data_IF_106868620876
#
_entry.id   IF_106868620876
#
_cell.length_a   1.000
_cell.length_b   1.000
_cell.length_c   1.000
_cell.angle_alpha   90.00
_cell.angle_beta   90.00
_cell.angle_gamma   90.00
#
_symmetry.space_group_name_H-M   'P 1'
#
loop_
_entity.id
_entity.type
_entity.pdbx_description
1 polymer ?
#
# COMPACT_ATOMS: atom_id res chain seq x y z
N UNK A 1 -24.97 28.11 -34.67
CA UNK A 1 -24.06 27.52 -35.32
C UNK A 1 -23.68 26.45 -34.34
N UNK A 2 -23.56 25.21 -34.71
CA UNK A 2 -23.42 23.83 -33.91
C UNK A 2 -22.17 23.51 -34.03
N UNK A 3 -21.21 23.96 -32.69
CA UNK A 3 -20.06 23.41 -33.12
C UNK A 3 -20.01 21.37 -32.30
N UNK A 4 -20.19 20.72 -32.99
CA UNK A 4 -19.79 19.04 -32.65
C UNK A 4 -18.55 19.13 -32.34
N UNK A 5 -18.70 19.05 -31.03
CA UNK A 5 -17.36 18.63 -30.64
C UNK A 5 -16.90 17.17 -30.74
N UNK A 6 -15.74 17.11 -31.83
CA UNK A 6 -15.79 15.32 -32.20
C UNK A 6 -15.21 15.10 -30.90
N UNK A 7 -15.64 13.95 -30.82
CA UNK A 7 -15.26 12.88 -29.57
C UNK A 7 -13.45 12.52 -29.91
N UNK A 8 -12.80 12.10 -29.06
CA UNK A 8 -11.37 11.80 -28.70
C UNK A 8 -11.82 9.91 -28.26
N UNK A 9 -11.58 9.07 -29.31
CA UNK A 9 -11.57 7.62 -28.52
C UNK A 9 -10.66 7.36 -27.85
N UNK A 10 -10.64 6.54 -26.57
CA UNK A 10 -9.73 5.83 -25.82
C UNK A 10 -8.09 4.90 -26.47
N UNK A 11 -8.46 5.37 -28.09
CA UNK A 11 -7.51 4.81 -28.71
C UNK A 11 -6.68 5.90 -29.68
N UNK A 12 -7.36 6.95 -29.29
CA UNK A 12 -6.91 8.15 -30.05
C UNK A 12 -5.51 8.55 -29.69
N UNK A 13 -4.60 7.95 -30.75
CA UNK A 13 -2.66 7.97 -30.45
C UNK A 13 -2.38 8.88 -31.46
N UNK A 14 -1.85 9.94 -30.61
CA UNK A 14 -1.07 10.80 -31.37
C UNK A 14 0.43 10.44 -31.41
N UNK A 15 0.30 10.31 -32.99
CA UNK A 15 1.24 9.91 -34.13
C UNK A 15 2.30 11.11 -34.59
N UNK A 16 3.46 11.34 -33.96
CA UNK A 16 4.52 12.14 -34.77
C UNK A 16 6.12 11.46 -34.53
N UNK A 17 6.86 11.08 -35.55
CA UNK A 17 8.36 10.56 -35.64
C UNK A 17 7.96 9.34 -34.62
N UNK A 18 7.62 8.46 -35.01
CA UNK A 18 7.83 6.88 -34.31
C UNK A 18 7.47 6.96 -32.82
N UNK A 19 6.99 7.47 -32.09
CA UNK A 19 6.53 7.60 -30.51
C UNK A 19 4.77 7.93 -30.57
N UNK A 20 4.59 6.62 -29.96
CA UNK A 20 3.17 6.15 -29.68
C UNK A 20 2.75 6.99 -28.54
N UNK A 21 1.80 8.26 -28.05
CA UNK A 21 1.54 8.81 -26.98
C UNK A 21 0.39 8.62 -26.50
N UNK A 22 0.09 7.73 -25.59
CA UNK A 22 -1.43 7.43 -24.95
C UNK A 22 -1.92 8.79 -24.22
N UNK A 23 -2.65 9.57 -24.23
CA UNK A 23 -3.22 10.77 -23.69
C UNK A 23 -4.05 10.00 -22.22
N UNK A 24 -3.46 11.44 -21.18
CA UNK A 24 -3.97 10.67 -19.81
C UNK A 24 -5.36 11.04 -19.92
N UNK A 25 -6.53 10.38 -19.06
CA UNK A 25 -7.67 10.16 -19.07
C UNK A 25 -8.05 11.40 -19.09
N UNK A 26 -8.95 11.88 -20.42
CA UNK A 26 -9.40 13.24 -20.46
C UNK A 26 -10.82 12.87 -20.24
N UNK A 27 -11.58 14.21 -19.69
CA UNK A 27 -12.95 13.55 -19.96
C UNK A 27 -13.92 13.54 -20.74
N UNK A 28 -13.79 14.13 -22.15
CA UNK A 28 -14.14 13.34 -22.97
C UNK A 28 -13.72 12.01 -23.51
N UNK A 29 -13.12 11.23 -22.51
CA UNK A 29 -12.89 9.97 -22.93
C UNK A 29 -13.90 9.13 -22.28
N UNK A 30 -15.14 9.62 -21.49
CA UNK A 30 -16.18 8.97 -20.53
C UNK A 30 -16.95 7.91 -21.25
N UNK A 31 -18.06 7.10 -21.37
CA UNK A 31 -18.54 6.00 -21.78
C UNK A 31 -19.99 6.58 -22.35
N UNK A 32 -20.45 6.41 -23.51
CA UNK A 32 -21.24 7.07 -24.11
C UNK A 32 -22.89 7.40 -23.40
N UNK A 33 -22.90 5.83 -22.26
CA UNK A 33 -23.89 5.91 -21.29
C UNK A 33 -23.80 6.91 -20.60
N UNK A 34 -23.24 7.51 -20.43
CA UNK A 34 -22.61 8.60 -19.06
C UNK A 34 -23.66 10.05 -19.81
N UNK A 35 -23.39 10.37 -21.35
CA UNK A 35 -23.48 11.43 -21.69
C UNK A 35 -25.22 11.66 -21.77
N UNK A 36 -25.81 10.10 -22.06
CA UNK A 36 -27.46 10.46 -22.59
C UNK A 36 -28.23 10.55 -21.40
N UNK A 37 -27.75 10.56 -20.01
CA UNK A 37 -28.68 10.83 -18.87
C UNK A 37 -28.56 12.34 -17.84
N UNK A 38 -28.05 12.80 -17.85
CA UNK A 38 -27.16 14.18 -17.38
C UNK A 38 -26.64 14.77 -18.27
N UNK A 39 -27.05 16.22 -17.82
CA UNK A 39 -26.82 17.31 -18.25
C UNK A 39 -25.55 17.58 -17.53
N UNK A 40 -24.94 17.02 -16.68
CA UNK A 40 -23.80 17.28 -16.17
C UNK A 40 -22.75 16.06 -16.08
N UNK A 41 -21.95 15.81 -17.39
CA UNK A 41 -21.08 14.70 -16.97
C UNK A 41 -20.37 14.60 -15.65
N UNK A 42 -20.74 14.23 -14.65
CA UNK A 42 -19.46 13.73 -13.92
C UNK A 42 -18.85 12.63 -14.08
N UNK A 43 -17.99 12.70 -15.08
CA UNK A 43 -16.80 11.83 -15.05
C UNK A 43 -16.24 11.15 -13.72
N UNK A 44 -16.77 9.72 -13.37
CA UNK A 44 -16.28 9.12 -12.11
C UNK A 44 -15.35 9.14 -12.11
N UNK A 45 -14.05 9.31 -11.56
CA UNK A 45 -12.86 9.32 -11.14
C UNK A 45 -12.90 7.91 -10.34
N UNK A 46 -11.60 6.71 -10.94
CA UNK A 46 -11.69 5.54 -10.21
C UNK A 46 -11.15 5.55 -8.54
N UNK A 47 -11.62 5.27 -7.66
CA UNK A 47 -11.27 5.05 -6.55
C UNK A 47 -10.00 4.40 -6.27
N UNK A 48 -9.21 4.76 -5.05
CA UNK A 48 -7.97 4.31 -5.05
C UNK A 48 -7.58 4.09 -3.87
N UNK A 49 -6.73 3.21 -3.29
CA UNK A 49 -6.52 2.49 -1.82
C UNK A 49 -5.02 2.73 -1.60
N UNK A 50 -4.62 3.28 -0.81
CA UNK A 50 -2.74 3.10 -0.32
C UNK A 50 -2.78 2.96 1.23
N UNK A 51 -2.07 1.90 1.35
CA UNK A 51 -1.34 1.89 3.41
C UNK A 51 -0.06 2.16 3.28
N UNK A 52 0.14 2.94 4.16
CA UNK A 52 1.48 3.15 4.43
C UNK A 52 1.93 2.49 5.85
N UNK A 53 2.92 1.89 6.09
CA UNK A 53 3.37 1.24 7.62
C UNK A 53 4.55 1.82 7.89
N UNK A 54 4.32 2.22 9.20
CA UNK A 54 5.56 2.26 10.15
C UNK A 54 5.99 1.84 11.45
N UNK A 55 7.23 0.86 11.46
CA UNK A 55 7.51 0.71 12.71
C UNK A 55 7.69 1.10 14.13
N UNK A 56 7.17 0.02 14.66
CA UNK A 56 8.17 0.47 16.24
C UNK A 56 7.43 1.25 17.19
N UNK A 57 5.82 1.22 16.51
CA UNK A 57 4.82 2.04 17.11
C UNK A 57 4.54 3.46 17.77
N UNK A 58 4.28 4.24 18.61
CA UNK A 58 4.52 5.61 18.39
C UNK A 58 4.12 5.92 20.09
N UNK A 59 4.75 7.23 20.00
CA UNK A 59 4.78 7.92 21.16
C UNK A 59 3.10 8.67 21.51
N UNK A 60 2.30 7.75 22.16
CA UNK A 60 0.75 7.92 21.97
C UNK A 60 -0.01 9.05 22.68
N UNK A 61 0.88 9.46 23.74
CA UNK A 61 0.58 11.02 24.48
C UNK A 61 0.46 12.25 23.45
N UNK A 62 1.24 11.67 22.58
CA UNK A 62 1.38 13.12 21.54
C UNK A 62 0.98 12.68 20.66
N UNK A 63 0.11 11.16 19.50
CA UNK A 63 -0.23 11.12 18.81
C UNK A 63 -1.74 11.31 19.02
N UNK A 64 -2.39 10.50 19.96
CA UNK A 64 -4.02 10.71 20.02
C UNK A 64 -4.19 11.99 20.20
N UNK A 65 -5.15 12.39 19.05
CA UNK A 65 -5.94 14.05 19.87
C UNK A 65 -6.76 14.07 21.02
N UNK A 66 -7.27 14.35 22.10
CA UNK A 66 -8.14 14.63 23.38
C UNK A 66 -9.17 14.68 22.83
N UNK A 67 -9.89 16.23 21.97
CA UNK A 67 -11.22 15.61 21.54
C UNK A 67 -11.33 15.09 20.42
N UNK A 68 -12.75 14.59 20.18
CA UNK A 68 -13.42 13.75 19.21
C UNK A 68 -14.40 14.77 18.34
N UNK A 69 -14.66 14.29 17.09
CA UNK A 69 -14.90 15.21 15.89
C UNK A 69 -14.44 16.21 14.88
N UNK A 70 -15.29 16.76 14.86
CA UNK A 70 -15.02 18.29 13.65
C UNK A 70 -13.80 18.80 14.39
N UNK A 71 -13.72 19.50 15.47
CA UNK A 71 -13.56 20.21 16.71
C UNK A 71 -11.84 19.77 17.06
N UNK A 72 -11.34 18.75 16.70
CA UNK A 72 -10.51 18.07 17.47
C UNK A 72 -9.00 19.32 16.93
N UNK A 73 -8.24 19.38 18.15
CA UNK A 73 -6.79 19.78 17.66
C UNK A 73 -5.65 18.89 17.16
N UNK A 74 -4.87 19.03 16.35
CA UNK A 74 -4.08 18.19 16.07
C UNK A 74 -2.94 18.10 17.01
N UNK A 75 -2.48 16.84 18.15
CA UNK A 75 -1.53 16.25 18.32
C UNK A 75 0.04 16.80 18.26
N UNK A 76 0.71 16.96 18.90
CA UNK A 76 2.11 17.07 18.65
C UNK A 76 3.03 16.31 17.30
N UNK A 77 2.36 15.25 17.34
CA UNK A 77 2.89 14.87 16.35
C UNK A 77 2.25 14.75 14.48
N UNK A 78 0.74 15.09 15.09
CA UNK A 78 0.31 15.36 13.72
C UNK A 78 0.05 16.81 13.13
N UNK A 79 0.85 17.82 14.32
CA UNK A 79 1.42 18.67 13.39
C UNK A 79 1.61 19.23 12.10
N UNK A 80 2.57 18.14 11.77
CA UNK A 80 3.03 18.77 10.15
C UNK A 80 1.33 18.27 8.89
N UNK A 81 0.44 17.53 9.64
CA UNK A 81 -0.53 17.49 8.68
C UNK A 81 -1.66 18.74 8.46
N UNK A 82 -1.31 19.85 9.41
CA UNK A 82 -2.12 20.87 9.53
C UNK A 82 -3.02 21.28 8.01
N UNK A 83 -1.76 21.61 6.97
CA UNK A 83 -2.39 21.75 5.98
C UNK A 83 -3.44 20.99 5.14
N UNK A 84 -3.62 19.52 5.75
CA UNK A 84 -4.63 18.56 5.08
C UNK A 84 -5.62 18.30 6.25
N UNK A 85 -5.40 18.56 7.35
CA UNK A 85 -6.31 18.12 8.48
C UNK A 85 -7.94 17.99 8.07
N UNK A 86 -8.49 18.81 6.97
CA UNK A 86 -9.75 18.35 6.43
C UNK A 86 -9.84 17.69 5.64
N UNK A 87 -8.71 16.85 5.23
CA UNK A 87 -8.84 15.60 3.82
C UNK A 87 -8.86 14.52 5.15
N UNK A 88 -8.24 14.75 6.56
CA UNK A 88 -7.95 13.20 6.84
C UNK A 88 -8.95 12.57 8.15
N UNK A 89 -8.99 11.44 8.49
CA UNK A 89 -9.68 11.07 10.30
C UNK A 89 -8.53 10.30 10.75
N UNK A 90 -8.28 10.96 12.07
CA UNK A 90 -7.67 10.15 13.19
C UNK A 90 -8.54 9.19 14.17
N UNK A 91 -8.37 8.17 13.78
CA UNK A 91 -8.55 6.55 14.01
C UNK A 91 -8.75 6.02 15.59
N UNK A 92 -8.88 6.00 16.62
CA UNK A 92 -8.71 5.64 17.90
C UNK A 92 -9.29 4.72 18.43
N UNK A 93 -9.25 3.59 18.96
CA UNK A 93 -9.32 2.45 19.43
C UNK A 93 -9.74 0.98 18.65
N UNK A 94 -8.65 1.11 17.49
CA UNK A 94 -8.70 0.06 16.60
C UNK A 94 -7.73 -1.20 17.04
N UNK A 95 -7.79 -2.60 16.98
CA UNK A 95 -7.23 -3.34 17.47
C UNK A 95 -6.99 -4.74 16.68
N UNK A 96 -5.71 -4.56 16.55
CA UNK A 96 -5.23 -5.91 15.53
C UNK A 96 -5.39 -7.15 17.03
N UNK A 97 -6.04 -7.60 16.83
CA UNK A 97 -6.50 -8.72 18.05
C UNK A 97 -5.37 -9.85 17.52
N UNK A 98 -5.17 -10.49 16.67
CA UNK A 98 -4.11 -11.34 16.10
C UNK A 98 -2.79 -11.16 15.77
N UNK A 99 -2.40 -9.91 16.34
CA UNK A 99 -1.32 -9.67 16.65
C UNK A 99 -0.97 -9.90 18.36
N UNK A 100 -1.49 -10.59 18.69
CA UNK A 100 -1.46 -10.77 20.48
C UNK A 100 -0.57 -12.17 20.54
N UNK A 101 -0.56 -12.82 21.33
CA UNK A 101 1.01 -13.78 21.40
C UNK A 101 0.03 -15.21 21.18
N UNK A 102 -1.41 -15.09 21.63
CA UNK A 102 -2.30 -16.60 21.94
C UNK A 102 -1.39 -17.82 22.73
N UNK A 103 -0.34 -17.61 23.11
CA UNK A 103 0.04 -18.41 23.83
C UNK A 103 1.66 -18.82 22.80
N UNK A 104 2.19 -17.97 22.08
CA UNK A 104 3.46 -18.09 20.92
C UNK A 104 4.68 -17.39 22.47
N UNK A 105 4.20 -16.80 22.80
CA UNK A 105 4.97 -15.97 23.69
C UNK A 105 6.11 -14.49 22.77
N UNK A 106 7.13 -14.23 22.26
CA UNK A 106 7.83 -13.16 22.22
C UNK A 106 7.31 -13.52 20.53
N UNK A 107 7.87 -12.11 20.03
CA UNK A 107 7.39 -12.08 18.44
C UNK A 107 6.36 -10.96 18.06
N UNK A 108 6.67 -9.74 18.89
CA UNK A 108 5.62 -8.78 19.31
C UNK A 108 5.24 -8.12 17.86
N UNK A 109 6.57 -7.43 17.38
CA UNK A 109 7.12 -7.20 15.93
C UNK A 109 6.47 -7.80 14.48
N UNK A 110 7.30 -9.41 14.64
CA UNK A 110 6.30 -10.06 13.56
C UNK A 110 4.99 -10.25 13.13
N UNK A 111 4.05 -10.57 14.82
CA UNK A 111 3.07 -10.54 14.63
C UNK A 111 2.00 -9.09 13.70
N UNK A 112 2.62 -8.07 14.73
CA UNK A 112 2.27 -6.63 13.96
C UNK A 112 2.16 -6.77 13.10
N UNK A 113 3.43 -6.51 11.80
CA UNK A 113 3.16 -6.32 10.28
C UNK A 113 2.74 -7.63 9.89
N UNK A 114 2.37 -8.74 10.44
CA UNK A 114 1.49 -10.20 9.49
C UNK A 114 0.46 -9.83 9.56
N UNK A 115 -0.20 -9.29 10.90
CA UNK A 115 -1.63 -9.35 11.18
C UNK A 115 -2.24 -7.99 10.48
N UNK A 116 -1.43 -7.02 10.18
CA UNK A 116 -1.94 -5.64 10.16
C UNK A 116 -2.87 -5.62 9.13
N UNK A 117 -2.57 -5.98 7.97
CA UNK A 117 -3.60 -5.86 6.68
C UNK A 117 -4.41 -7.47 6.81
N UNK A 118 -3.92 -8.29 7.24
CA UNK A 118 -4.68 -9.51 7.05
C UNK A 118 -5.56 -9.94 8.17
N UNK A 119 -5.21 -9.33 9.24
CA UNK A 119 -6.39 -9.52 10.52
C UNK A 119 -6.44 -10.94 10.87
N UNK A 120 -5.07 -11.86 10.43
CA UNK A 120 -4.39 -13.35 10.95
C UNK A 120 -3.80 -13.36 11.34
N UNK A 121 -3.65 -14.47 12.79
CA UNK A 121 -2.44 -14.69 13.51
C UNK A 121 -1.45 -16.01 13.11
N UNK A 122 -0.32 -15.25 12.50
CA UNK A 122 0.98 -16.23 11.52
C UNK A 122 1.45 -17.27 12.41
N UNK A 123 1.63 -18.40 11.53
CA UNK A 123 2.36 -19.57 11.86
C UNK A 123 3.64 -18.74 12.55
N UNK A 124 4.23 -19.14 13.77
CA UNK A 124 5.32 -18.86 14.37
C UNK A 124 6.07 -20.19 14.19
N UNK A 125 7.15 -19.75 12.71
CA UNK A 125 7.87 -20.54 12.07
C UNK A 125 9.68 -19.44 11.90
N UNK A 126 10.58 -19.84 11.72
CA UNK A 126 11.55 -19.76 11.51
C UNK A 126 12.22 -20.64 9.92
N UNK A 127 10.92 -21.66 9.56
CA UNK A 127 11.53 -22.33 8.16
C UNK A 127 10.43 -21.59 7.43
N UNK A 128 9.96 -22.60 6.40
CA UNK A 128 9.37 -22.74 4.97
C UNK A 128 8.03 -22.50 5.14
N UNK A 129 7.85 -23.04 6.55
CA UNK A 129 5.92 -23.59 7.22
C UNK A 129 5.04 -22.04 7.39
N UNK A 130 5.29 -21.16 6.63
CA UNK A 130 5.15 -19.86 6.74
C UNK A 130 3.81 -20.02 6.23
N UNK A 131 2.92 -19.01 6.78
CA UNK A 131 1.34 -19.27 6.75
C UNK A 131 0.95 -17.52 7.68
N UNK A 132 0.26 -17.32 6.54
CA UNK A 132 -1.11 -15.74 6.96
C UNK A 132 -2.35 -16.40 6.69
N UNK A 133 -2.81 -14.62 6.27
CA UNK A 133 -4.25 -14.50 5.55
C UNK A 133 -3.49 -13.80 4.67
N UNK A 134 -4.42 -13.71 2.95
CA UNK A 134 -4.86 -12.56 2.53
C UNK A 134 -5.36 -11.08 3.15
N UNK A 135 -3.87 -10.45 2.43
CA UNK A 135 -4.20 -9.16 2.62
C UNK A 135 -5.17 -8.17 2.25
N UNK A 136 -5.51 -7.17 3.17
CA UNK A 136 -6.60 -6.18 2.27
C UNK A 136 -6.53 -5.69 0.62
N UNK A 137 -5.06 -5.48 0.81
CA UNK A 137 -4.86 -4.75 -0.70
C UNK A 137 -4.54 -6.10 -2.19
N UNK A 138 -4.44 -7.04 -1.85
CA UNK A 138 -4.42 -8.18 -2.03
C UNK A 138 -5.96 -8.97 -2.53
N UNK A 139 -6.83 -8.71 -1.58
CA UNK A 139 -7.99 -9.04 -1.63
C UNK A 139 -8.94 -8.21 -2.78
N UNK A 140 -8.62 -6.49 -2.76
CA UNK A 140 -8.85 -5.77 -3.92
C UNK A 140 -8.31 -6.12 -5.06
N UNK A 141 -6.67 -5.98 -5.09
CA UNK A 141 -6.19 -6.66 -6.14
C UNK A 141 -6.72 -7.75 -7.38
N UNK A 142 -7.26 -8.46 -6.52
CA UNK A 142 -8.25 -10.08 -7.21
C UNK A 142 -9.23 -9.52 -7.92
N UNK A 143 -9.93 -8.28 -7.36
CA UNK A 143 -11.10 -8.29 -7.62
C UNK A 143 -11.25 -6.71 -9.32
N UNK A 144 -10.15 -5.50 -8.33
CA UNK A 144 -10.18 -4.77 -9.42
C UNK A 144 -8.41 -4.47 -10.52
N UNK A 145 -7.94 -5.86 -10.03
CA UNK A 145 -6.69 -5.71 -10.49
C UNK A 145 -6.34 -5.78 -12.30
N UNK A 146 -6.98 -6.53 -12.45
CA UNK A 146 -7.56 -6.34 -14.08
C UNK A 146 -7.82 -4.86 -14.66
N UNK A 147 -8.61 -4.60 -14.42
CA UNK A 147 -8.36 -2.59 -14.86
C UNK A 147 -7.09 -1.40 -14.67
N UNK A 148 -6.10 -1.99 -14.73
CA UNK A 148 -5.04 -1.44 -14.29
C UNK A 148 -3.82 -2.46 -15.27
N UNK A 149 -2.96 -1.70 -15.05
CA UNK A 149 -1.48 -2.28 -15.81
C UNK A 149 -0.63 -3.47 -14.70
N UNK A 150 -1.14 -2.70 -13.87
CA UNK A 150 -0.16 -3.59 -12.89
C UNK A 150 -1.44 -3.35 -11.61
N UNK A 151 -1.81 -4.85 -10.96
CA UNK A 151 -3.11 -5.11 -10.11
C UNK A 151 -2.71 -4.21 -8.68
N UNK A 152 -1.28 -3.76 -8.05
CA UNK A 152 -1.11 -3.99 -7.41
C UNK A 152 0.64 -2.78 -6.68
N UNK A 153 0.74 -2.66 -6.53
CA UNK A 153 2.03 -1.79 -6.03
C UNK A 153 3.04 -1.54 -4.93
N UNK A 154 4.20 -2.82 -4.55
CA UNK A 154 4.39 -3.13 -3.36
C UNK A 154 6.00 -2.50 -3.84
N UNK A 155 5.64 -1.36 -2.24
CA UNK A 155 7.00 -0.63 -1.99
C UNK A 155 7.92 -0.49 -0.86
N UNK A 156 8.52 0.06 -0.33
CA UNK A 156 9.31 0.02 0.52
C UNK A 156 10.55 0.84 0.40
N UNK A 157 11.07 0.85 1.68
CA UNK A 157 12.70 1.33 1.92
C UNK A 157 13.66 1.02 2.59
N UNK A 158 13.47 -0.32 2.71
CA UNK A 158 14.05 -1.51 3.29
C UNK A 158 14.15 -2.74 2.39
N UNK A 159 14.70 -3.67 2.42
CA UNK A 159 14.92 -5.28 1.86
C UNK A 159 14.30 -5.94 2.49
N UNK A 160 13.20 -6.39 2.33
CA UNK A 160 13.18 -7.95 3.36
C UNK A 160 13.86 -9.42 3.33
N UNK A 161 13.65 -9.91 4.32
CA UNK A 161 14.58 -11.31 3.98
C UNK A 161 13.32 -12.28 4.43
N UNK A 162 13.32 -13.33 2.96
CA UNK A 162 12.36 -14.36 3.15
C UNK A 162 12.47 -15.36 3.92
N UNK A 163 13.19 -15.49 4.76
CA UNK A 163 13.81 -16.79 5.66
C UNK A 163 14.92 -16.42 6.34
N UNK A 164 14.80 -17.16 7.72
CA UNK A 164 15.53 -16.93 8.67
C UNK A 164 14.32 -16.30 9.76
N UNK A 165 15.02 -16.24 11.05
CA UNK A 165 14.77 -16.02 12.69
C UNK A 165 14.72 -14.08 12.43
N UNK A 166 14.11 -13.99 13.13
CA UNK A 166 14.20 -12.39 13.27
C UNK A 166 13.28 -11.75 14.02
N UNK A 167 12.61 -12.75 14.78
CA UNK A 167 11.33 -11.88 16.04
C UNK A 167 11.17 -13.40 16.77
N UNK A 168 11.99 -13.66 17.69
CA UNK A 168 11.99 -14.91 19.13
C UNK A 168 11.14 -16.15 18.00
N UNK A 169 11.45 -16.37 16.97
CA UNK A 169 11.00 -17.98 16.43
C UNK A 169 10.51 -17.58 15.07
N UNK A 170 10.08 -16.69 15.20
CA UNK A 170 9.22 -15.82 13.97
C UNK A 170 9.96 -15.96 12.48
N UNK A 171 9.57 -15.97 11.11
CA UNK A 171 10.49 -15.73 10.06
C UNK A 171 10.30 -14.28 9.85
N UNK A 172 11.39 -13.94 9.42
CA UNK A 172 11.98 -12.78 8.71
C UNK A 172 10.89 -11.96 7.74
N UNK A 173 10.16 -13.00 7.03
CA UNK A 173 9.12 -12.34 6.27
C UNK A 173 7.80 -11.92 6.71
N UNK A 174 7.66 -12.03 7.67
CA UNK A 174 6.92 -11.53 8.78
C UNK A 174 6.46 -9.86 9.24
N UNK A 175 8.48 -9.50 9.35
CA UNK A 175 8.70 -8.48 9.72
C UNK A 175 9.04 -7.43 8.71
N UNK A 176 9.26 -7.94 7.57
CA UNK A 176 9.54 -7.78 6.19
C UNK A 176 7.84 -7.22 5.69
N UNK A 177 7.33 -8.19 5.26
CA UNK A 177 6.24 -8.49 4.38
C UNK A 177 5.14 -7.99 4.82
N UNK A 178 3.95 -6.87 4.16
CA UNK A 178 2.76 -6.69 5.16
C UNK A 178 1.61 -7.62 3.65
N UNK A 179 1.75 -7.46 2.57
CA UNK A 179 1.09 -8.12 1.15
C UNK A 179 0.83 -9.62 0.99
N UNK A 180 -0.05 -10.24 1.38
CA UNK A 180 -0.29 -11.45 1.18
C UNK A 180 -1.12 -11.87 -0.04
N UNK A 181 -0.69 -12.18 -1.05
CA UNK A 181 -1.86 -13.26 -2.26
C UNK A 181 -2.39 -14.39 -1.36
N UNK A 182 -1.90 -14.88 -0.89
CA UNK A 182 -2.30 -16.39 -0.08
C UNK A 182 -2.11 -16.53 1.36
N UNK A 183 -2.40 -17.24 1.97
CA UNK A 183 -1.80 -17.85 3.66
C UNK A 183 -0.78 -17.99 3.35
N UNK A 184 0.27 -18.43 2.29
CA UNK A 184 1.47 -19.11 1.86
C UNK A 184 1.86 -18.21 0.69
N UNK A 185 1.74 -17.47 0.50
CA UNK A 185 2.14 -16.44 -0.77
C UNK A 185 2.64 -14.67 -0.13
N UNK A 186 3.57 -14.27 0.00
CA UNK A 186 3.81 -13.44 0.53
C UNK A 186 4.66 -12.01 -0.50
N UNK A 187 4.19 -10.83 -0.86
CA UNK A 187 4.33 -10.43 -1.41
C UNK A 187 5.46 -9.44 -1.34
N UNK A 188 7.10 -9.40 -2.31
CA UNK A 188 8.29 -8.90 -1.32
C UNK A 188 7.88 -7.46 -2.29
N UNK A 189 8.35 -6.36 -1.57
CA UNK A 189 8.27 -4.78 -1.50
C UNK A 189 9.42 -4.87 -2.69
N UNK A 190 9.37 -4.03 -3.54
CA UNK A 190 10.79 -3.27 -4.57
C UNK A 190 11.11 -1.95 -3.32
N UNK A 191 12.60 -2.12 -3.59
CA UNK A 191 12.55 -0.51 -2.63
C UNK A 191 13.47 0.12 -3.42
N UNK A 192 13.86 -0.32 -4.90
CA UNK A 192 14.54 0.44 -6.09
C UNK A 192 13.98 1.54 -6.62
N UNK A 193 13.97 3.01 -6.62
CA UNK A 193 12.75 3.81 -7.09
C UNK A 193 13.30 3.33 -8.56
N UNK A 194 14.04 3.54 -9.11
CA UNK A 194 14.04 3.38 -10.55
C UNK A 194 13.66 2.27 -11.33
N UNK A 195 13.97 1.16 -10.47
CA UNK A 195 13.08 -0.22 -10.85
C UNK A 195 11.59 -0.77 -10.76
N UNK A 196 11.14 0.62 -9.34
CA UNK A 196 9.39 0.82 -9.32
C UNK A 196 9.00 1.91 -10.98
N UNK A 197 9.95 2.60 -10.86
CA UNK A 197 9.69 3.48 -12.05
C UNK A 197 9.55 2.68 -13.53
N UNK A 198 10.49 1.56 -13.81
CA UNK A 198 10.36 0.91 -15.52
C UNK A 198 9.58 -0.16 -14.99
N UNK A 199 9.43 -0.55 -13.85
CA UNK A 199 8.03 -1.34 -13.49
C UNK A 199 6.49 -0.52 -13.48
N UNK A 200 6.52 0.68 -13.78
CA UNK A 200 5.31 1.54 -13.86
C UNK A 200 5.04 1.98 -15.38
N UNK A 201 5.95 2.35 -15.74
CA UNK A 201 6.30 3.29 -17.20
C UNK A 201 7.35 2.25 -18.29
N UNK A 202 8.06 1.58 -18.04
CA UNK A 202 8.78 0.62 -18.75
C UNK A 202 10.07 1.28 -18.99
N UNK A 203 11.12 0.54 -19.64
CA UNK A 203 12.23 1.17 -19.86
C UNK A 203 12.78 1.61 -20.56
N UNK A 204 11.46 2.13 -21.36
CA UNK A 204 11.30 2.72 -22.95
C UNK A 204 12.65 1.65 -24.13
N UNK A 205 12.67 0.59 -23.73
CA UNK A 205 13.57 -0.23 -24.60
C UNK A 205 13.18 -1.28 -25.39
N UNK A 206 13.04 -0.90 -26.64
CA UNK A 206 12.60 -1.99 -27.98
C UNK A 206 13.16 -3.48 -27.43
N UNK A 207 14.32 -3.81 -26.69
CA UNK A 207 14.55 -4.90 -26.38
C UNK A 207 14.19 -5.76 -25.67
N UNK A 208 12.75 -5.01 -24.87
CA UNK A 208 12.53 -5.39 -23.75
C UNK A 208 11.03 -6.41 -24.14
N UNK A 209 10.53 -5.70 -25.43
CA UNK A 209 9.46 -6.80 -25.99
C UNK A 209 9.51 -8.14 -26.95
N UNK A 210 11.09 -8.08 -26.96
CA UNK A 210 11.78 -9.52 -27.89
C UNK A 210 11.96 -9.72 -26.13
N UNK A 211 12.84 -9.27 -25.58
CA UNK A 211 13.02 -10.37 -24.20
C UNK A 211 11.37 -11.10 -23.56
N UNK A 212 10.68 -10.18 -23.57
CA UNK A 212 9.15 -10.61 -22.80
C UNK A 212 8.43 -11.75 -23.69
N UNK A 213 8.49 -11.97 -25.61
CA UNK A 213 7.88 -12.78 -26.25
C UNK A 213 9.17 -14.32 -25.78
N UNK A 214 10.30 -14.07 -25.76
CA UNK A 214 11.23 -15.12 -25.26
C UNK A 214 10.94 -15.68 -24.14
N UNK A 215 10.37 -14.92 -22.81
CA UNK A 215 10.39 -15.25 -21.56
C UNK A 215 8.71 -16.45 -22.11
N UNK A 216 7.68 -15.91 -22.77
CA UNK A 216 6.47 -16.49 -22.72
C UNK A 216 6.90 -18.50 -23.31
N UNK A 217 8.05 -18.19 -24.30
CA UNK A 217 8.10 -19.32 -24.66
C UNK A 217 8.90 -20.23 -23.54
N UNK A 218 9.44 -20.00 -22.88
CA UNK A 218 10.33 -21.03 -22.04
C UNK A 218 9.40 -21.17 -20.70
N UNK A 219 8.13 -20.12 -20.19
CA UNK A 219 7.25 -20.44 -19.52
C UNK A 219 6.22 -21.51 -20.24
N UNK A 220 6.06 -21.57 -20.93
CA UNK A 220 4.90 -22.31 -21.80
C UNK A 220 5.65 -24.14 -21.67
N UNK A 221 7.09 -24.04 -22.10
CA UNK A 221 7.89 -24.90 -22.11
C UNK A 221 8.21 -26.04 -20.91
N UNK A 222 8.39 -24.73 -19.56
CA UNK A 222 8.43 -25.25 -18.27
C UNK A 222 6.96 -25.88 -17.19
N UNK A 223 5.96 -25.42 -17.90
CA UNK A 223 4.81 -26.13 -17.50
C UNK A 223 4.43 -27.18 -18.05
N UNK A 224 4.69 -27.08 -19.46
CA UNK A 224 4.57 -28.94 -19.64
C UNK A 224 4.98 -29.75 -18.95
N UNK A 225 6.70 -29.45 -19.13
CA UNK A 225 7.33 -30.58 -18.27
C UNK A 225 7.34 -30.90 -16.63
N UNK A 226 6.99 -29.83 -16.17
CA UNK A 226 6.30 -30.21 -14.31
C UNK A 226 4.96 -30.77 -13.98
N UNK A 227 4.19 -31.21 -15.01
CA UNK A 227 3.17 -31.96 -14.56
C UNK A 227 3.52 -33.22 -14.79
N UNK A 228 4.63 -34.15 -15.55
CA UNK A 228 5.29 -35.16 -15.26
C UNK A 228 5.74 -34.83 -13.79
N UNK A 229 6.29 -34.22 -13.22
CA UNK A 229 6.94 -34.33 -12.07
C UNK A 229 6.66 -34.31 -10.30
N UNK A 230 4.99 -33.73 -10.55
CA UNK A 230 3.62 -33.80 -9.72
C UNK A 230 3.62 -35.20 -8.83
N UNK A 231 4.03 -36.57 -10.07
CA UNK A 231 3.52 -37.66 -9.75
C UNK A 231 4.02 -38.08 -8.72
N UNK A 232 5.33 -37.77 -8.11
CA UNK A 232 6.94 -38.57 -7.48
C UNK A 232 7.02 -37.30 -6.39
N UNK A 233 6.54 -36.24 -5.99
CA UNK A 233 6.99 -35.13 -5.03
C UNK A 233 6.62 -34.99 -4.28
N UNK A 234 6.71 -35.05 -2.88
CA UNK A 234 6.35 -34.89 -1.65
C UNK A 234 5.50 -33.87 -1.54
N UNK A 235 4.22 -33.78 -0.80
CA UNK A 235 3.25 -32.41 -0.28
C UNK A 235 3.94 -31.51 0.08
N UNK A 236 5.08 -31.06 0.43
CA UNK A 236 5.55 -29.62 0.90
C UNK A 236 6.42 -29.33 -0.96
N UNK A 237 6.87 -30.40 -1.61
CA UNK A 237 7.51 -29.65 -3.10
C UNK A 237 6.53 -29.74 -3.95
N UNK A 238 5.01 -30.48 -4.20
CA UNK A 238 3.87 -29.91 -4.44
C UNK A 238 3.31 -28.59 -4.32
N UNK A 239 3.44 -28.06 -3.06
CA UNK A 239 3.20 -26.41 -3.00
C UNK A 239 4.29 -25.65 -3.04
N UNK A 240 5.14 -26.26 -3.22
CA UNK A 240 6.36 -25.08 -3.99
C UNK A 240 6.08 -25.06 -5.21
N UNK A 241 5.68 -25.77 -5.90
CA UNK A 241 5.86 -25.47 -7.71
C UNK A 241 4.49 -25.23 -7.70
N UNK A 242 3.22 -25.37 -6.91
CA UNK A 242 2.36 -24.54 -7.27
C UNK A 242 2.24 -23.11 -7.03
N UNK A 243 2.87 -22.60 -5.71
CA UNK A 243 3.43 -21.09 -5.88
C UNK A 243 4.57 -20.96 -7.20
N UNK A 244 5.55 -21.62 -7.26
CA UNK A 244 5.94 -21.05 -8.37
C UNK A 244 5.51 -20.89 -9.54
N UNK A 245 4.02 -21.82 -9.79
CA UNK A 245 3.45 -22.32 -11.23
C UNK A 245 2.24 -20.46 -11.28
N UNK A 246 2.45 -20.21 -9.51
CA UNK A 246 1.07 -19.01 -9.76
C UNK A 246 2.06 -17.92 -9.92
N UNK A 247 3.40 -17.62 -9.14
CA UNK A 247 4.49 -16.97 -10.08
C UNK A 247 4.65 -16.58 -11.35
N UNK A 248 4.87 -17.42 -12.03
CA UNK A 248 4.63 -17.53 -13.08
C UNK A 248 3.46 -17.33 -13.97
N UNK A 249 2.44 -17.52 -13.46
CA UNK A 249 1.14 -17.04 -13.85
C UNK A 249 1.06 -15.56 -13.67
N UNK A 250 1.34 -14.90 -12.98
CA UNK A 250 1.30 -13.77 -12.49
C UNK A 250 2.31 -13.14 -14.01
N UNK A 251 3.23 -13.52 -14.00
CA UNK A 251 4.40 -12.75 -14.71
C UNK A 251 3.48 -13.07 -16.40
N UNK A 252 2.90 -13.84 -16.91
CA UNK A 252 2.08 -13.86 -18.14
C UNK A 252 0.85 -12.98 -17.71
N UNK A 253 0.21 -12.73 -17.00
CA UNK A 253 -1.14 -12.39 -16.81
C UNK A 253 -1.00 -10.47 -16.55
N UNK A 254 0.65 -9.95 -16.05
CA UNK A 254 0.83 -8.68 -16.59
C UNK A 254 2.20 -8.92 -17.60
N UNK A 255 2.35 -9.16 -18.49
CA UNK A 255 2.60 -9.74 -19.90
C UNK A 255 1.21 -9.10 -20.86
N UNK A 256 0.48 -10.26 -20.85
CA UNK A 256 -1.14 -10.23 -21.21
C UNK A 256 -1.30 -8.98 -21.47
N UNK A 257 -2.01 -8.16 -20.03
CA UNK A 257 -2.34 -6.91 -19.86
C UNK A 257 -0.97 -5.63 -20.53
N UNK A 258 -0.11 -5.99 -20.24
CA UNK A 258 0.77 -4.44 -20.82
C UNK A 258 0.87 -5.09 -22.24
N UNK A 259 -0.09 -5.69 -23.00
CA UNK A 259 -0.07 -6.15 -24.39
C UNK A 259 -1.64 -5.41 -25.04
N UNK A 260 -2.67 -5.80 -23.83
CA UNK A 260 -4.18 -5.74 -23.67
C UNK A 260 -4.40 -4.01 -23.85
N UNK A 261 -3.58 -3.44 -22.84
CA UNK A 261 -4.37 -1.90 -21.94
C UNK A 261 -3.35 -1.18 -23.18
N UNK A 262 -3.40 -0.12 -23.06
CA UNK A 262 -2.85 1.04 -23.97
C UNK A 262 -1.24 1.27 -23.51
N UNK A 263 -0.63 1.54 -23.91
CA UNK A 263 0.76 2.57 -23.75
C UNK A 263 0.64 3.22 -22.32
N UNK A 264 1.07 3.49 -21.35
CA UNK A 264 0.89 4.15 -20.47
C UNK A 264 1.80 5.19 -20.82
N UNK A 265 1.16 6.60 -20.71
CA UNK A 265 2.11 7.75 -21.23
C UNK A 265 3.26 7.61 -20.14
N UNK A 266 4.17 7.67 -20.39
CA UNK A 266 5.71 8.04 -19.13
C UNK A 266 5.68 10.07 -19.06
N UNK A 267 5.09 10.37 -17.88
CA UNK A 267 5.04 11.30 -17.15
C UNK A 267 6.52 12.04 -17.55
N UNK A 268 6.50 13.36 -18.18
CA UNK A 268 7.46 14.61 -17.96
C UNK A 268 8.18 14.14 -16.65
N UNK A 269 8.62 13.36 -16.02
CA UNK A 269 9.52 13.19 -14.93
C UNK A 269 10.66 12.31 -14.98
N UNK A 270 11.98 13.04 -14.68
CA UNK A 270 13.11 12.15 -14.63
C UNK A 270 13.10 10.93 -14.08
N UNK A 271 13.78 9.57 -15.03
CA UNK A 271 13.80 8.62 -13.97
C UNK A 271 14.64 8.77 -13.11
N UNK A 272 14.90 7.87 -11.92
CA UNK A 272 15.49 8.11 -11.13
C UNK A 272 16.51 7.21 -10.90
N UNK A 273 17.77 7.84 -10.76
CA UNK A 273 19.06 7.35 -10.92
C UNK A 273 19.10 5.75 -10.23
N UNK A 274 18.56 5.63 -9.08
CA UNK A 274 19.13 4.86 -8.36
C UNK A 274 18.11 5.14 -6.63
N UNK A 275 18.66 4.56 -5.65
CA UNK A 275 18.40 5.12 -4.27
C UNK A 275 18.96 6.24 -3.72
N UNK A 276 18.61 7.18 -3.67
CA UNK A 276 18.98 8.49 -3.14
C UNK A 276 20.16 8.18 -1.85
N UNK A 277 21.05 9.18 -1.74
CA UNK A 277 21.79 8.96 -0.51
C UNK A 277 21.26 9.47 1.37
N UNK A 278 20.22 10.67 0.84
CA UNK A 278 19.08 11.44 1.87
C UNK A 278 18.26 10.26 1.92
N UNK A 279 17.78 9.57 3.12
CA UNK A 279 16.70 9.01 3.54
C UNK A 279 15.30 9.70 3.11
N UNK A 280 15.28 10.83 3.29
CA UNK A 280 13.69 11.72 3.32
C UNK A 280 13.54 12.19 2.24
N UNK A 281 14.87 12.07 0.85
CA UNK A 281 14.52 12.23 -0.52
C UNK A 281 14.02 10.96 -0.78
N UNK A 282 14.45 10.07 -0.20
CA UNK A 282 14.18 8.58 -0.84
C UNK A 282 12.80 8.23 -0.17
N UNK A 283 12.26 8.73 0.13
CA UNK A 283 11.02 8.16 1.01
C UNK A 283 9.94 9.41 0.09
N UNK A 284 10.74 10.52 0.08
CA UNK A 284 9.88 11.25 -1.18
C UNK A 284 9.66 10.68 -2.02
N UNK A 285 11.00 10.74 -2.73
CA UNK A 285 10.88 10.24 -4.50
C UNK A 285 9.98 9.02 -4.38
N UNK A 286 10.02 7.72 -3.22
CA UNK A 286 8.87 6.95 -3.42
C UNK A 286 7.30 7.32 -3.23
N UNK A 287 7.25 8.36 -2.57
CA UNK A 287 5.66 9.12 -2.69
C UNK A 287 5.71 9.28 -3.63
N UNK A 288 6.30 10.13 -4.54
CA UNK A 288 6.01 10.46 -5.96
C UNK A 288 5.72 9.63 -6.99
N UNK A 289 6.47 8.15 -6.75
CA UNK A 289 6.47 7.09 -7.64
C UNK A 289 4.33 6.77 -7.39
N UNK A 290 4.31 6.74 -6.24
CA UNK A 290 2.79 6.33 -6.01
C UNK A 290 2.14 7.71 -6.17
N UNK A 291 2.03 7.97 -6.37
CA UNK A 291 1.28 9.89 -6.65
C UNK A 291 1.33 9.48 -8.57
N UNK A 292 2.58 9.22 -9.24
CA UNK A 292 2.58 9.03 -10.62
C UNK A 292 1.68 7.77 -10.83
N UNK A 293 1.95 6.57 -10.09
CA UNK A 293 1.44 5.34 -10.70
C UNK A 293 -0.16 5.10 -10.77
N UNK A 294 -0.75 6.71 -9.67
CA UNK A 294 -2.05 7.04 -9.31
C UNK A 294 -2.67 7.67 -10.58
N UNK A 295 -1.89 8.90 -10.49
CA UNK A 295 -2.40 10.09 -11.65
C UNK A 295 -2.39 9.14 -13.51
N UNK A 296 -1.20 8.42 -13.84
CA UNK A 296 -1.65 7.61 -14.65
C UNK A 296 -2.08 6.64 -14.77
N UNK A 297 -3.33 6.05 -13.53
CA UNK A 297 -3.70 5.20 -13.64
C UNK A 297 -3.32 3.77 -13.95
N UNK A 298 -1.87 3.76 -13.58
CA UNK A 298 -1.26 2.18 -13.42
C UNK A 298 -1.15 1.07 -12.70
N UNK A 299 -1.82 1.68 -11.43
CA UNK A 299 -2.22 0.91 -10.32
C UNK A 299 -3.24 2.23 -9.62
N UNK A 300 -4.39 1.17 -8.71
CA UNK A 300 -5.63 2.02 -7.85
C UNK A 300 -5.09 1.31 -6.63
N UNK A 301 -4.14 0.32 -6.12
CA UNK A 301 -3.68 -0.37 -5.02
C UNK A 301 -2.05 -0.44 -4.68
N UNK A 302 -1.81 0.47 -3.76
CA UNK A 302 -0.42 0.53 -3.02
C UNK A 302 -0.30 -0.10 -1.91
N UNK A 303 0.68 -0.63 -1.26
CA UNK A 303 1.55 -0.86 -0.18
C UNK A 303 2.61 -0.34 0.04
N UNK A 304 3.02 1.04 1.01
CA UNK A 304 4.26 0.95 1.43
C UNK A 304 5.03 1.03 2.51
N UNK A 305 5.82 0.50 2.81
CA UNK A 305 6.37 0.17 3.87
C UNK A 305 7.69 1.00 4.61
N UNK A 306 7.80 1.88 5.04
CA UNK A 306 8.69 3.23 5.31
C UNK A 306 9.89 2.31 6.03
N UNK A 307 9.62 1.54 6.83
CA UNK A 307 10.27 0.73 7.32
C UNK A 307 10.05 -0.56 7.97
N UNK A 308 11.00 -1.68 7.95
CA UNK A 308 10.47 -3.02 8.53
C UNK A 308 10.30 -2.93 9.71
N UNK A 309 9.36 -4.03 9.83
CA UNK A 309 9.04 -4.28 11.18
C UNK A 309 10.05 -4.69 12.30
N UNK A 310 10.61 -4.12 13.54
CA UNK A 310 11.90 -4.14 14.38
C UNK A 310 12.94 -3.26 13.48
N UNK A 311 13.01 -2.44 12.75
CA UNK A 311 14.00 -1.59 12.09
C UNK A 311 14.59 -0.97 13.30
N UNK A 312 15.82 -1.13 13.09
CA UNK A 312 16.69 -0.46 14.27
C UNK A 312 17.27 0.87 12.82
N UNK A 313 16.97 1.65 12.44
CA UNK A 313 17.54 2.74 11.44
C UNK A 313 17.86 3.87 12.05
N UNK A 314 18.83 4.07 12.65
CA UNK A 314 19.01 5.73 13.28
C UNK A 314 18.35 6.92 12.00
N UNK A 315 18.40 8.09 12.80
CA UNK A 315 18.00 9.06 11.91
C UNK A 315 18.78 10.25 12.48
N UNK A 316 20.34 10.17 11.70
CA UNK A 316 21.03 11.74 12.74
C UNK A 316 20.79 12.96 11.85
N UNK A 317 20.05 12.80 11.33
CA UNK A 317 19.58 13.94 10.27
C UNK A 317 18.54 14.91 11.41
N UNK A 318 17.80 14.34 11.82
CA UNK A 318 16.99 14.60 13.06
C UNK A 318 17.51 14.67 14.65
N UNK A 319 18.59 14.17 14.35
CA UNK A 319 19.51 14.45 16.14
C UNK A 319 19.57 13.51 16.80
N UNK A 320 19.14 11.89 16.03
CA UNK A 320 18.62 10.64 16.68
C UNK A 320 19.61 9.86 15.84
N UNK A 321 20.39 9.18 16.26
CA UNK A 321 21.93 8.33 16.15
C UNK A 321 21.89 7.40 16.73
N UNK A 322 20.88 7.46 17.63
CA UNK A 322 20.02 5.69 18.00
C UNK A 322 19.52 5.02 17.21
N UNK A 323 19.70 3.77 17.48
CA UNK A 323 18.21 2.51 16.48
C UNK A 323 16.81 3.01 16.77
N UNK A 324 16.23 2.90 16.21
CA UNK A 324 14.74 3.08 16.03
C UNK A 324 14.26 1.86 17.03
N UNK A 325 14.37 0.89 17.07
CA UNK A 325 13.86 0.04 17.85
C UNK A 325 14.69 -0.19 19.12
N UNK A 326 15.86 0.27 19.01
CA UNK A 326 16.19 0.69 20.68
C UNK A 326 16.12 1.55 21.60
N UNK A 327 15.61 2.72 21.05
CA UNK A 327 14.67 3.99 21.22
C UNK A 327 13.60 3.64 22.00
N UNK A 328 12.87 2.94 20.42
CA UNK A 328 11.46 2.29 21.08
C UNK A 328 11.27 1.24 22.30
N UNK A 329 12.43 0.66 22.70
CA UNK A 329 12.44 0.29 24.31
C UNK A 329 12.74 1.17 25.59
N UNK A 330 11.53 2.25 25.54
CA UNK A 330 11.93 3.52 25.97
C UNK A 330 12.15 2.78 28.28
N UNK A 331 11.69 2.13 28.34
CA UNK A 331 11.21 2.12 29.92
C UNK A 331 10.52 3.10 31.05
N UNK A 332 10.44 3.66 29.88
CA UNK A 332 9.86 5.14 30.88
C UNK A 332 11.17 6.60 30.57
N UNK A 333 12.09 6.47 29.96
CA UNK A 333 12.96 7.04 30.10
C UNK A 333 13.06 8.19 29.07
N UNK A 334 12.75 9.28 29.46
CA UNK A 334 12.20 10.41 29.38
C UNK A 334 13.26 11.38 27.61
N UNK A 335 13.95 11.10 27.70
CA UNK A 335 15.30 10.94 26.69
C UNK A 335 14.83 10.33 25.69
N UNK A 336 14.66 8.78 25.94
CA UNK A 336 14.58 8.16 24.66
C UNK A 336 12.83 8.44 24.13
N UNK A 337 11.96 8.80 24.72
CA UNK A 337 10.77 8.95 24.21
C UNK A 337 10.77 10.00 23.54
N UNK A 338 11.30 11.34 23.78
CA UNK A 338 11.73 12.55 23.04
C UNK A 338 12.52 12.26 21.62
N UNK A 339 13.54 11.23 21.84
CA UNK A 339 13.99 10.62 20.35
C UNK A 339 13.00 9.95 19.73
N UNK A 340 11.92 8.88 20.47
CA UNK A 340 10.71 8.42 19.69
C UNK A 340 9.95 9.56 18.89
N UNK A 341 9.44 10.53 20.02
CA UNK A 341 8.84 11.90 19.15
C UNK A 341 9.27 12.72 17.58
N UNK A 342 10.49 12.42 17.93
CA UNK A 342 11.30 13.33 16.47
C UNK A 342 11.33 11.76 15.51
N UNK A 343 11.70 11.36 15.89
CA UNK A 343 11.42 9.91 14.49
C UNK A 343 9.67 9.93 13.83
N UNK A 344 8.77 10.40 15.07
CA UNK A 344 6.90 9.86 14.65
C UNK A 344 7.19 11.41 13.66
N UNK A 345 7.54 12.40 14.56
CA UNK A 345 7.33 13.81 14.00
C UNK A 345 7.86 13.46 12.07
N UNK A 346 9.16 13.33 12.12
CA UNK A 346 9.51 12.36 10.82
C UNK A 346 8.69 12.47 9.66
N UNK A 347 8.23 10.34 10.25
CA UNK A 347 7.31 9.78 9.43
C UNK A 347 5.92 10.62 9.11
N UNK A 348 5.67 11.61 9.68
CA UNK A 348 4.56 12.33 9.86
C UNK A 348 4.74 13.51 8.65
N UNK A 349 5.27 13.62 8.79
CA UNK A 349 6.07 15.05 7.85
C UNK A 349 6.02 14.09 6.24
N UNK A 350 6.47 12.71 6.25
CA UNK A 350 6.37 12.68 5.00
C UNK A 350 5.11 12.19 4.36
N UNK A 351 3.70 11.36 5.37
CA UNK A 351 2.82 11.59 5.28
C UNK A 351 1.97 12.27 4.54
N UNK A 352 2.62 13.80 5.11
CA UNK A 352 2.24 15.15 5.06
C UNK A 352 2.71 15.77 3.30
N UNK A 353 3.86 14.99 3.47
CA UNK A 353 4.61 15.61 1.66
C UNK A 353 3.60 14.50 0.71
N UNK A 354 3.06 13.40 1.17
CA UNK A 354 2.36 12.43 -0.05
C UNK A 354 1.12 13.00 -0.29
N UNK A 355 0.34 13.61 0.58
CA UNK A 355 -0.34 13.49 1.14
C UNK A 355 -1.16 15.13 0.19
N UNK A 356 -0.29 16.27 0.39
CA UNK A 356 -0.03 17.51 -0.23
C UNK A 356 0.19 17.15 -1.62
N UNK A 357 1.29 16.15 -2.28
CA UNK A 357 1.55 16.19 -3.15
C UNK A 357 0.00 15.52 -4.30
N UNK A 358 -0.55 14.15 -3.70
CA UNK A 358 -2.03 14.12 -3.73
C UNK A 358 -2.70 15.28 -4.18
N UNK A 359 -3.21 16.04 -3.24
CA UNK A 359 -4.03 17.33 -3.05
C UNK A 359 -3.67 18.18 -4.03
N UNK A 360 -2.61 18.52 -4.74
CA UNK A 360 -2.17 19.42 -5.66
C UNK A 360 -2.27 18.50 -6.98
N UNK A 361 -2.31 17.35 -6.74
CA UNK A 361 -2.51 16.95 -8.72
C UNK A 361 -4.45 17.04 -9.01
N UNK A 362 -4.91 17.81 -9.62
CA UNK A 362 -5.82 17.92 -9.83
C UNK A 362 -6.75 16.48 -10.97
N UNK A 363 -7.60 16.27 -10.76
CA UNK A 363 -8.82 15.37 -11.31
C UNK A 363 -10.19 15.19 -11.93
N UNK A 364 -10.41 15.82 -12.56
CA UNK A 364 -11.90 15.74 -12.77
C UNK A 364 -12.03 17.31 -12.05
N UNK A 365 -13.51 17.26 -11.42
CA UNK A 365 -13.80 18.16 -10.35
C UNK A 365 -13.27 18.17 -8.67
N UNK A 366 -12.24 17.11 -8.51
CA UNK A 366 -11.44 17.34 -7.57
C UNK A 366 -9.89 17.30 -7.90
N UNK A 367 -9.09 16.59 -6.29
CA UNK A 367 -8.09 16.35 -6.68
C UNK A 367 -7.83 14.63 -6.73
N UNK A 368 -6.25 14.29 -6.70
CA UNK A 368 -6.28 12.55 -6.55
C UNK A 368 -6.70 12.31 -5.23
N UNK A 369 -6.55 13.38 -4.35
CA UNK A 369 -6.39 12.83 -2.71
C UNK A 369 -8.41 12.18 -2.63
N UNK A 370 -9.05 13.41 -3.23
CA UNK A 370 -10.11 13.04 -3.47
C UNK A 370 -11.04 11.80 -3.64
N UNK A 371 -10.23 11.74 -4.44
CA UNK A 371 -10.43 10.24 -5.43
C UNK A 371 -8.97 8.96 -4.38
N UNK A 372 -9.27 9.31 -3.55
CA UNK A 372 -8.26 7.90 -2.55
C UNK A 372 -8.58 7.56 -1.33
N UNK A 373 -7.96 6.90 -0.81
CA UNK A 373 -8.12 6.28 0.58
C UNK A 373 -6.89 5.83 1.44
N UNK A 374 -6.19 6.95 1.73
CA UNK A 374 -4.68 6.41 2.66
C UNK A 374 -4.92 6.26 3.61
N UNK A 375 -4.83 5.15 3.73
CA UNK A 375 -4.76 4.23 5.57
C UNK A 375 -2.56 4.85 5.52
N UNK A 376 -2.92 5.25 7.22
CA UNK A 376 -1.54 5.45 7.43
C UNK A 376 -1.37 4.58 8.82
N UNK A 377 -0.90 4.13 9.62
CA UNK A 377 -0.21 3.15 11.12
C UNK A 377 0.51 2.70 10.88
N UNK A 378 0.83 1.76 12.22
CA UNK A 378 1.57 0.67 12.86
C UNK A 378 0.61 -0.09 13.70
N UNK A 379 1.40 -1.43 13.39
CA UNK A 379 0.52 -2.38 13.88
C UNK A 379 1.16 -2.62 15.47
N UNK A 380 1.89 -1.88 16.33
CA UNK A 380 2.55 -1.85 17.47
C UNK A 380 1.52 -0.31 17.88
N UNK A 381 0.87 -0.23 19.46
CA UNK A 381 0.40 1.02 19.91
C UNK A 381 1.34 1.45 20.55
N UNK A 382 2.64 1.09 21.17
CA UNK A 382 3.85 1.40 22.24
C UNK A 382 4.36 0.65 21.83
N UNK A 383 6.16 0.81 21.18
CA UNK A 383 6.99 -0.24 21.07
C UNK A 383 7.49 -0.41 22.17
N UNK A 384 7.14 -0.05 23.99
CA UNK A 384 7.64 -0.35 24.92
C UNK A 384 7.26 -1.45 25.69
N UNK A 385 5.52 -1.57 25.15
CA UNK A 385 4.81 -2.40 25.49
C UNK A 385 4.41 -3.45 24.80
N UNK A 386 4.78 -3.39 23.80
CA UNK A 386 4.34 -4.54 22.01
C UNK A 386 3.02 -4.66 22.12
N UNK A 387 1.98 -3.67 22.72
CA UNK A 387 0.74 -4.11 22.53
C UNK A 387 0.01 -3.62 21.14
N UNK A 388 -1.42 -4.32 20.72
CA UNK A 388 -2.10 -4.46 19.68
C UNK A 388 -2.99 -3.44 20.11
N UNK A 389 -4.00 -2.94 20.67
CA UNK A 389 -4.95 -2.33 20.95
C UNK A 389 -4.90 -1.03 20.71
N UNK A 390 -5.60 -0.24 20.54
CA UNK A 390 -6.20 1.32 20.19
C UNK A 390 -4.85 1.87 18.88
N UNK A 391 -4.47 1.15 17.93
CA UNK A 391 -3.27 1.43 16.74
C UNK A 391 -3.30 2.44 16.72
N UNK A 392 -2.28 3.54 16.36
CA UNK A 392 -1.82 5.01 15.89
C UNK A 392 -2.51 4.61 13.97
N UNK A 393 -3.59 4.69 13.52
CA UNK A 393 -4.51 5.05 12.50
C UNK A 393 -4.80 5.87 12.09
N UNK A 394 -4.44 7.03 10.95
CA UNK A 394 -4.88 7.41 9.88
C UNK A 394 -5.44 6.84 8.88
N UNK A 395 -6.83 8.00 8.25
CA UNK A 395 -7.48 7.40 6.88
C UNK A 395 -7.41 8.69 6.46
N UNK A 396 -7.09 9.38 5.46
CA UNK A 396 -7.01 10.68 4.60
C UNK A 396 -7.19 10.15 2.86
N UNK A 397 -8.58 11.08 2.55
CA UNK A 397 -8.67 11.25 1.62
C UNK A 397 -10.36 11.43 1.70
N UNK A 398 -10.54 11.58 0.21
CA UNK A 398 -12.08 11.50 0.20
C UNK A 398 -12.75 10.20 -0.22
N UNK A 399 -12.38 9.34 -0.40
CA UNK A 399 -13.02 8.35 -1.53
C UNK A 399 -14.36 8.12 -2.06
N UNK A 400 -13.64 9.04 -3.57
CA UNK A 400 -14.55 9.71 -4.54
C UNK A 400 -15.96 10.10 -3.81
N UNK A 401 -16.28 10.57 -2.74
CA UNK A 401 -17.11 11.25 -1.84
C UNK A 401 -17.63 10.39 -0.77
N UNK A 402 -17.61 9.16 -0.76
CA UNK A 402 -17.89 8.13 0.52
C UNK A 402 -17.50 8.55 1.58
N UNK A 403 -15.76 9.34 1.68
CA UNK A 403 -15.56 9.13 3.00
C UNK A 403 -16.05 10.98 3.78
N UNK A 404 -16.60 11.05 5.19
CA UNK A 404 -16.80 12.80 5.58
C UNK A 404 -15.26 12.87 6.09
N UNK A 405 -14.18 13.29 6.18
CA UNK A 405 -12.98 13.55 6.66
C UNK A 405 -13.02 14.92 7.55
N UNK A 406 -11.75 14.89 8.19
CA UNK A 406 -12.11 16.65 9.17
C UNK A 406 -12.00 15.87 10.54
N UNK A 407 -11.70 14.75 10.85
CA UNK A 407 -12.41 14.50 12.66
C UNK A 407 -11.53 13.30 13.10
N UNK A 408 -11.72 13.50 13.64
CA UNK A 408 -11.23 12.19 15.27
C UNK A 408 -12.15 11.11 15.58
N UNK A 409 -12.41 10.40 14.94
CA UNK A 409 -13.10 8.79 15.49
C UNK A 409 -12.81 8.44 16.37
N UNK A 410 -13.47 7.92 17.40
CA UNK A 410 -13.00 6.84 18.86
C UNK A 410 -14.13 5.88 18.24
N UNK A 411 -13.22 4.51 18.47
CA UNK A 411 -14.82 3.60 18.52
C UNK A 411 -14.25 2.95 20.08
N UNK A 412 -15.09 2.07 20.22
CA UNK A 412 -15.28 1.18 21.56
C UNK A 412 -14.04 0.20 21.13
N UNK A 413 -13.24 0.17 22.04
CA UNK A 413 -12.28 -0.57 22.70
C UNK A 413 -12.21 -2.29 21.92
N UNK A 414 -11.23 -2.74 21.32
CA UNK A 414 -11.42 -3.94 20.60
C UNK A 414 -12.03 -4.36 19.44
N UNK A 415 -12.45 -3.01 18.85
CA UNK A 415 -12.90 -3.29 17.63
C UNK A 415 -11.81 -3.47 16.71
N UNK A 416 -12.13 -4.13 15.55
CA UNK A 416 -11.29 -5.07 14.89
C UNK A 416 -10.58 -4.40 13.80
N UNK A 417 -9.27 -3.53 13.73
CA UNK A 417 -8.70 -3.15 12.86
C UNK A 417 -9.33 -3.74 11.38
N UNK A 418 -9.43 -4.34 10.71
CA UNK A 418 -9.95 -5.57 9.66
C UNK A 418 -11.43 -4.76 9.55
N UNK A 419 -12.37 -3.85 10.55
CA UNK A 419 -13.23 -3.30 10.14
C UNK A 419 -13.28 -2.59 9.29
N UNK A 420 -12.19 -1.92 9.26
CA UNK A 420 -11.81 -0.61 8.94
C UNK A 420 -11.32 -1.29 6.97
N UNK A 421 -11.01 -1.81 7.13
CA UNK A 421 -10.55 -2.65 5.75
C UNK A 421 -11.51 -3.53 4.62
N UNK A 422 -12.39 -3.78 5.28
CA UNK A 422 -13.55 -4.29 4.89
C UNK A 422 -14.66 -2.95 4.44
N UNK A 423 -14.33 -1.50 5.22
CA UNK A 423 -15.04 -0.50 4.90
C UNK A 423 -14.41 -0.02 3.72
N UNK A 424 -13.28 -0.21 3.58
CA UNK A 424 -12.24 0.41 2.03
C UNK A 424 -12.35 -0.60 1.31
N UNK A 425 -12.59 -1.49 0.78
CA UNK A 425 -13.07 -2.73 0.45
C UNK A 425 -14.33 -2.25 -0.50
N UNK A 426 -15.46 -2.19 0.14
CA UNK A 426 -16.76 -1.90 0.25
C UNK A 426 -17.02 -0.37 -0.72
N UNK A 427 -15.98 0.67 -0.61
CA UNK A 427 -15.81 1.54 -1.17
C UNK A 427 -15.01 1.63 -2.46
N UNK A 428 -14.58 0.71 -3.09
CA UNK A 428 -14.09 -0.11 -4.46
C UNK A 428 -15.25 -0.60 -4.37
N UNK A 429 -16.05 -0.95 -4.51
CA UNK A 429 -17.47 -1.78 -5.20
C UNK A 429 -16.89 -3.20 -4.76
N UNK A 430 -15.79 -3.65 -3.39
CA UNK A 430 -15.13 -5.26 -3.64
C UNK A 430 -16.56 -5.29 -2.20
N UNK A 431 -16.93 -6.35 -2.27
CA UNK A 431 -18.38 -7.01 -1.36
C UNK A 431 -17.50 -7.93 -0.81
N UNK A 432 -17.13 -8.28 0.36
CA UNK A 432 -16.48 -9.58 1.07
C UNK A 432 -16.86 -9.73 2.41
N UNK A 433 -17.65 -10.95 2.45
CA UNK A 433 -18.41 -10.83 3.52
C UNK A 433 -17.46 -10.93 5.16
N UNK A 434 -15.88 -11.40 5.17
CA UNK A 434 -15.16 -11.49 6.36
C UNK A 434 -13.91 -10.81 5.51
N UNK A 435 -13.01 -10.31 6.20
CA UNK A 435 -11.89 -10.25 5.80
C UNK A 435 -10.94 -10.71 7.14
N UNK A 436 -10.28 -11.57 7.60
CA UNK A 436 -9.30 -11.73 8.78
C UNK A 436 -10.63 -11.77 10.04
N UNK A 437 -9.85 -10.93 11.39
CA UNK A 437 -11.01 -10.94 12.27
C UNK A 437 -12.06 -10.04 12.62
N UNK A 438 -12.13 -9.47 11.11
CA UNK A 438 -13.26 -8.40 11.02
C UNK A 438 -14.35 -8.87 11.29
N UNK A 439 -15.55 -8.18 11.66
CA UNK A 439 -16.73 -8.23 12.65
C UNK A 439 -17.96 -7.55 11.70
N UNK A 440 -17.76 -6.78 10.82
CA UNK A 440 -18.29 -5.90 9.95
C UNK A 440 -17.73 -5.28 9.55
N UNK A 441 -18.19 -3.66 8.74
CA UNK A 441 -17.83 -2.91 8.22
C UNK A 441 -17.81 -1.29 9.03
N UNK A 442 -16.98 -0.59 10.00
CA UNK A 442 -16.57 -0.16 10.40
C UNK A 442 -17.52 0.89 10.43
N UNK A 443 -18.46 1.67 11.42
CA UNK A 443 -19.49 2.87 11.27
C UNK A 443 -18.99 4.20 11.35
N UNK A 444 -19.61 5.09 10.81
CA UNK A 444 -19.16 6.44 11.18
C UNK A 444 -17.86 6.93 9.65
N UNK A 445 -17.85 6.25 8.96
CA UNK A 445 -16.76 7.04 8.28
C UNK A 445 -17.32 7.85 7.08
N UNK A 446 -18.97 7.88 6.95
CA UNK A 446 -19.84 8.90 6.16
C UNK A 446 -19.67 10.12 6.91
#
# INVERSE_FOLDING_TARGET
MNTHAKRISRRTILRGLGVSLSLPWLEVMGPLSAWAESADPKTVAPNRMAFLYVPNGKHMPDWTPQQEGKDFKLSPILEPLADVKNKLMVLSGLTADKARPYGDGGGGHARAMAAYLTGVHPNKTDGTDIRNGVSVDQAAAARVGDRTRLPSLEIGTEHGAMAGNCDSGYSCVYTSTMSWRSATQPLPKEVNPKIVFERLFGSGDKAQAQRNARRRSILDYVREDSKGLERNLSTNDVRKLDEYFSSIRDIELRMDRAEKLPPVKVPDYLPPAGIPASYEEYIRLMCDLVVLAFQADVTRIATFVLANEASNKPYPFIGVSDGHHDVSHHGGDAAKQEKIRKINLFHTSQLAYLLKRMDEAKEGDGTLLDHAMIAYGSGIHDGNAHNHEDLPVLLAGGGCGTLSPGRHLRFEKETPLNNLWVSMLDRMDIDVEKLGDSSGKLPGLL
#
